data_IF_835087886957
#
_entry.id   IF_835087886957
#
_cell.length_a   1.000
_cell.length_b   1.000
_cell.length_c   1.000
_cell.angle_alpha   90.00
_cell.angle_beta   90.00
_cell.angle_gamma   90.00
#
_symmetry.space_group_name_H-M   'P 1'
#
loop_
_entity.id
_entity.type
_entity.pdbx_description
1 polymer ?
#
# COMPACT_ATOMS: atom_id res chain seq x y z
N UNK A 1 -2.54 -18.24 24.26
CA UNK A 1 -1.75 -17.02 23.52
C UNK A 1 -2.83 -15.84 23.95
N UNK A 2 -1.86 -14.75 24.95
CA UNK A 2 -2.19 -13.73 25.62
C UNK A 2 -2.62 -12.44 24.75
N UNK A 3 -4.12 -11.86 24.96
CA UNK A 3 -4.87 -11.03 23.69
C UNK A 3 -3.52 -9.79 23.93
N UNK A 4 -2.52 -9.29 24.65
CA UNK A 4 -1.81 -8.61 24.24
C UNK A 4 -0.84 -9.02 23.35
N UNK A 5 -0.31 -10.05 22.78
CA UNK A 5 0.10 -10.04 21.59
C UNK A 5 -0.30 -10.26 20.58
N UNK A 6 -1.96 -10.50 20.63
CA UNK A 6 -2.56 -10.47 18.87
C UNK A 6 -2.81 -8.73 18.58
N UNK A 7 -2.60 -7.76 19.04
CA UNK A 7 -2.72 -6.61 18.70
C UNK A 7 -1.67 -6.05 18.08
N UNK A 8 -0.38 -6.41 18.27
CA UNK A 8 1.16 -6.22 18.07
C UNK A 8 1.24 -6.87 16.50
N UNK A 9 0.81 -7.70 16.60
CA UNK A 9 1.06 -9.06 15.74
C UNK A 9 -0.30 -8.51 14.50
N UNK A 10 -1.12 -8.25 14.51
CA UNK A 10 -2.46 -8.09 13.91
C UNK A 10 -2.20 -7.12 12.59
N UNK A 11 -1.16 -6.29 12.77
CA UNK A 11 -0.38 -4.93 11.76
C UNK A 11 0.44 -5.17 11.03
N UNK A 12 1.23 -6.83 10.63
CA UNK A 12 2.09 -6.82 10.27
C UNK A 12 1.62 -7.34 8.61
N UNK A 13 2.31 -7.00 7.04
CA UNK A 13 2.09 -7.95 6.36
C UNK A 13 2.91 -8.99 6.63
N UNK A 14 2.61 -9.91 6.00
CA UNK A 14 3.10 -11.43 6.55
C UNK A 14 3.53 -11.82 4.50
N UNK A 15 4.48 -12.10 4.13
CA UNK A 15 5.25 -12.63 3.18
C UNK A 15 4.87 -14.17 2.93
N UNK A 16 4.18 -14.44 2.16
CA UNK A 16 4.03 -15.81 2.14
C UNK A 16 4.70 -16.63 0.74
N UNK A 17 5.83 -15.79 0.46
CA UNK A 17 6.70 -16.33 -0.69
C UNK A 17 7.82 -16.75 0.82
N UNK A 18 8.96 -18.10 -0.15
CA UNK A 18 10.07 -18.23 0.63
C UNK A 18 11.09 -17.21 0.85
N UNK A 19 12.11 -17.84 2.18
CA UNK A 19 12.87 -16.90 2.55
C UNK A 19 14.28 -16.37 1.32
N UNK A 20 13.74 -17.12 0.04
CA UNK A 20 15.02 -16.55 -0.50
C UNK A 20 14.35 -15.13 -1.42
N UNK A 21 12.55 -15.20 -1.81
CA UNK A 21 12.04 -14.38 -2.29
C UNK A 21 12.32 -12.95 -1.12
N UNK A 22 12.43 -13.09 0.08
CA UNK A 22 12.77 -12.07 1.08
C UNK A 22 13.53 -11.02 1.11
N UNK A 23 15.12 -12.22 0.29
CA UNK A 23 16.42 -11.29 -0.01
C UNK A 23 15.66 -10.64 -1.24
N UNK A 24 15.44 -11.42 -2.23
CA UNK A 24 15.45 -10.86 -3.34
C UNK A 24 14.31 -9.98 -3.51
N UNK A 25 13.24 -9.76 -2.87
CA UNK A 25 12.80 -8.63 -2.75
C UNK A 25 13.39 -7.10 -2.36
N UNK A 26 14.04 -7.81 -1.47
CA UNK A 26 15.38 -6.14 -0.85
C UNK A 26 16.48 -5.95 -1.47
N UNK A 27 16.94 -6.80 -2.21
CA UNK A 27 17.74 -6.87 -3.54
C UNK A 27 16.83 -5.71 -4.93
N UNK A 28 15.62 -6.20 -4.89
CA UNK A 28 14.82 -5.18 -6.37
C UNK A 28 15.08 -4.11 -5.39
N UNK A 29 14.56 -3.63 -4.36
CA UNK A 29 13.80 -2.22 -3.45
C UNK A 29 14.98 -1.64 -3.52
N UNK A 30 16.04 -2.26 -3.34
CA UNK A 30 17.66 -1.32 -3.73
C UNK A 30 18.52 -1.00 -4.72
N UNK A 31 17.62 -2.18 -5.69
CA UNK A 31 18.30 -1.45 -6.92
C UNK A 31 18.47 -0.18 -7.36
N UNK A 32 19.73 0.43 -7.71
CA UNK A 32 20.18 1.92 -8.24
C UNK A 32 20.27 2.58 -7.06
N UNK A 33 20.01 2.60 -5.49
CA UNK A 33 20.07 3.12 -4.74
C UNK A 33 20.27 2.58 -3.24
N UNK A 34 20.99 1.35 -3.13
CA UNK A 34 20.74 0.16 -2.03
C UNK A 34 21.60 0.83 -0.80
N UNK A 35 22.40 2.00 -0.68
CA UNK A 35 23.02 2.88 0.76
C UNK A 35 22.07 3.37 1.12
N UNK A 36 20.90 4.24 -0.09
CA UNK A 36 19.98 4.62 0.83
C UNK A 36 18.94 3.73 1.20
N UNK A 37 18.76 2.71 0.66
CA UNK A 37 17.72 1.94 0.89
C UNK A 37 18.28 1.21 2.18
N UNK A 38 19.57 0.74 2.53
CA UNK A 38 19.74 0.36 3.83
C UNK A 38 19.62 1.08 4.55
N UNK A 39 20.01 2.66 4.58
CA UNK A 39 19.90 3.73 5.54
C UNK A 39 18.69 3.67 5.72
N UNK A 40 17.57 3.60 4.97
CA UNK A 40 16.25 4.36 5.65
C UNK A 40 15.65 2.74 5.88
N UNK A 41 15.84 1.70 6.17
CA UNK A 41 15.85 0.23 7.06
C UNK A 41 16.55 0.46 7.97
N UNK A 42 17.58 0.99 8.41
CA UNK A 42 17.99 1.23 9.48
C UNK A 42 17.24 1.91 10.25
N UNK A 43 17.20 3.17 9.96
CA UNK A 43 16.55 4.43 10.50
C UNK A 43 14.73 3.92 11.06
N UNK A 44 13.99 2.85 10.21
CA UNK A 44 12.79 2.41 10.48
C UNK A 44 13.06 1.29 10.89
N UNK A 45 13.57 0.68 11.53
CA UNK A 45 13.76 -0.67 12.60
C UNK A 45 14.52 -0.38 13.22
N UNK A 46 15.20 0.50 13.79
CA UNK A 46 16.07 1.07 15.01
C UNK A 46 15.53 2.23 15.65
N UNK A 47 15.45 2.77 14.67
CA UNK A 47 15.64 4.70 15.51
C UNK A 47 14.49 4.98 16.64
N UNK A 48 13.40 4.03 16.42
CA UNK A 48 12.48 4.36 17.34
C UNK A 48 12.52 3.42 18.39
N UNK A 49 13.42 2.34 18.68
CA UNK A 49 13.96 1.82 19.41
C UNK A 49 14.86 2.54 20.52
N UNK A 50 15.70 3.70 20.03
CA UNK A 50 16.63 4.35 20.27
C UNK A 50 15.66 5.33 20.63
N UNK A 51 14.95 5.55 20.78
CA UNK A 51 14.44 6.98 20.66
C UNK A 51 14.65 8.13 20.10
N UNK A 52 15.23 7.78 18.78
CA UNK A 52 15.58 8.80 17.66
C UNK A 52 14.57 9.41 16.65
N UNK A 53 13.93 10.48 17.23
CA UNK A 53 13.18 10.92 15.82
C UNK A 53 13.35 11.44 14.91
N UNK A 54 13.15 11.04 13.20
CA UNK A 54 13.93 11.81 12.72
C UNK A 54 13.26 13.11 12.17
N UNK A 55 14.25 13.80 11.65
CA UNK A 55 13.86 15.25 10.95
C UNK A 55 12.62 15.14 10.15
N UNK A 56 12.57 14.16 9.83
CA UNK A 56 11.39 14.54 8.52
C UNK A 56 10.66 12.94 8.62
N UNK A 57 9.75 13.04 8.25
CA UNK A 57 8.62 11.06 8.00
C UNK A 57 9.38 10.34 7.09
N UNK A 58 9.86 9.19 7.34
CA UNK A 58 10.27 8.02 6.38
C UNK A 58 9.71 7.56 5.56
N UNK A 59 8.32 7.93 6.15
CA UNK A 59 7.52 7.45 4.72
C UNK A 59 6.18 8.43 5.58
N UNK A 60 5.42 8.63 3.79
CA UNK A 60 4.73 9.63 3.89
C UNK A 60 3.12 9.26 3.09
N UNK A 61 2.25 8.58 3.54
CA UNK A 61 0.86 8.45 2.66
C UNK A 61 -0.05 9.13 2.23
N UNK A 62 0.25 9.53 1.34
CA UNK A 62 -1.08 10.13 0.04
C UNK A 62 -2.01 9.73 -0.04
N UNK A 63 -3.13 10.30 0.08
CA UNK A 63 -4.57 9.93 -0.11
C UNK A 63 -5.35 11.07 -1.37
N UNK A 64 -4.48 10.32 -2.51
CA UNK A 64 -5.04 10.87 -3.74
C UNK A 64 -6.74 11.18 -3.94
N UNK A 65 -6.99 10.27 -3.46
CA UNK A 65 -8.67 10.39 -3.47
C UNK A 65 -9.35 9.36 -2.11
N UNK A 66 -10.11 10.60 -1.36
CA UNK A 66 -10.83 9.66 -0.93
C UNK A 66 -12.10 8.99 -1.42
N UNK A 67 -12.31 8.79 -2.46
CA UNK A 67 -13.59 8.55 -3.37
C UNK A 67 -12.98 6.88 -3.67
N UNK A 68 -13.50 6.11 -3.09
CA UNK A 68 -13.93 4.81 -3.35
C UNK A 68 -14.94 4.06 -4.64
N UNK A 69 -14.84 3.76 -5.57
CA UNK A 69 -16.44 2.95 -6.47
C UNK A 69 -16.61 1.33 -6.04
N UNK A 70 -15.71 0.79 -4.90
CA UNK A 70 -16.81 -0.33 -4.59
C UNK A 70 -17.00 -0.23 -2.81
N UNK A 71 -17.43 -1.27 -2.17
CA UNK A 71 -17.97 -1.32 -0.77
C UNK A 71 -16.76 -2.64 -0.40
N UNK A 72 -16.15 -2.90 0.07
CA UNK A 72 -15.53 -3.87 0.64
C UNK A 72 -16.28 -4.26 1.79
N UNK A 73 -16.59 -5.28 2.26
CA UNK A 73 -17.22 -5.71 3.73
C UNK A 73 -16.59 -5.54 4.80
N UNK A 74 -14.35 -5.70 4.93
CA UNK A 74 -14.07 -5.40 5.79
C UNK A 74 -13.69 -3.97 5.98
N UNK A 75 -13.95 -2.84 5.14
CA UNK A 75 -13.57 -1.63 5.23
C UNK A 75 -13.78 -0.66 6.28
N UNK A 76 -13.02 -0.01 6.67
CA UNK A 76 -13.21 1.07 7.78
C UNK A 76 -13.96 2.20 7.62
N UNK A 77 -13.67 2.77 6.11
CA UNK A 77 -14.52 3.34 5.70
C UNK A 77 -16.38 3.45 6.01
N UNK A 78 -16.64 2.10 6.64
CA UNK A 78 -18.18 2.00 6.93
C UNK A 78 -18.29 2.52 7.82
N UNK A 79 -17.51 2.72 8.54
CA UNK A 79 -17.62 3.13 9.96
C UNK A 79 -16.87 4.92 10.10
N UNK A 80 -16.90 5.47 9.03
CA UNK A 80 -16.77 7.03 9.08
C UNK A 80 -17.69 7.54 8.58
N UNK A 81 -17.79 8.88 8.88
CA UNK A 81 -18.39 10.08 8.21
C UNK A 81 -17.76 10.91 7.35
N UNK A 82 -17.58 10.13 5.91
CA UNK A 82 -16.89 10.45 5.12
C UNK A 82 -17.52 11.98 4.45
N UNK A 83 -17.53 13.26 5.24
CA UNK A 83 -17.70 14.67 4.70
C UNK A 83 -17.81 14.98 3.38
N UNK A 84 -16.38 14.77 2.79
CA UNK A 84 -16.38 14.82 1.16
C UNK A 84 -15.85 14.24 0.87
N UNK A 85 -16.11 13.68 -0.57
CA UNK A 85 -15.50 12.59 -1.22
C UNK A 85 -14.97 13.31 -2.36
N UNK A 86 -13.29 13.37 -2.51
CA UNK A 86 -12.74 14.46 -3.45
C UNK A 86 -11.55 13.76 -3.75
N UNK A 87 -10.63 14.12 -4.75
CA UNK A 87 -9.62 14.00 -5.44
C UNK A 87 -8.64 14.91 -4.95
N UNK A 88 -7.53 14.63 -4.30
CA UNK A 88 -6.25 15.93 -4.14
C UNK A 88 -5.90 16.75 -5.33
N UNK A 89 -6.32 17.65 -5.04
CA UNK A 89 -5.60 18.65 -6.47
C UNK A 89 -4.13 18.42 -6.62
N UNK A 90 -4.08 18.47 -8.10
CA UNK A 90 -2.33 18.53 -8.58
C UNK A 90 -1.06 19.57 -7.89
N UNK A 91 -1.34 21.16 -7.65
CA UNK A 91 -0.71 21.99 -6.64
C UNK A 91 -0.39 21.73 -5.52
N UNK A 92 -1.75 21.31 -5.06
CA UNK A 92 -1.64 20.61 -3.93
C UNK A 92 -0.46 19.46 -3.76
N UNK A 93 -0.53 18.88 -4.24
CA UNK A 93 -0.14 17.37 -4.45
C UNK A 93 1.44 18.13 -4.61
N UNK A 94 1.63 18.97 -6.08
CA UNK A 94 3.02 19.40 -6.28
C UNK A 94 3.98 20.12 -4.74
N UNK A 95 3.09 20.82 -3.99
CA UNK A 95 3.74 21.38 -2.69
C UNK A 95 4.14 20.45 -1.88
N UNK A 96 3.28 19.08 -1.81
CA UNK A 96 3.95 18.31 -0.67
C UNK A 96 5.30 17.39 -1.02
N UNK A 97 5.09 17.33 -2.72
CA UNK A 97 6.12 16.21 -2.82
C UNK A 97 7.19 17.03 -3.20
N UNK A 98 7.28 18.73 -3.52
CA UNK A 98 8.34 19.28 -3.48
C UNK A 98 8.97 18.87 -1.84
N UNK A 99 8.07 19.60 -1.08
CA UNK A 99 8.44 19.52 0.61
C UNK A 99 9.14 18.13 0.77
N UNK A 100 8.79 17.53 0.09
CA UNK A 100 9.08 15.86 0.46
C UNK A 100 10.78 15.59 -0.05
N UNK A 101 10.69 16.10 -1.45
CA UNK A 101 12.06 15.74 -1.86
C UNK A 101 13.20 16.60 -1.50
N UNK A 102 12.60 18.28 -0.96
CA UNK A 102 14.02 19.32 -0.49
C UNK A 102 14.13 18.32 0.92
N UNK A 103 13.65 17.36 1.51
CA UNK A 103 13.82 16.76 2.87
C UNK A 103 13.89 15.59 2.33
N UNK A 104 14.06 15.09 1.56
CA UNK A 104 14.94 13.51 0.93
C UNK A 104 14.39 12.65 1.36
N UNK A 105 12.56 12.54 1.55
CA UNK A 105 12.01 11.22 1.40
C UNK A 105 12.13 10.21 1.29
N UNK A 106 12.32 8.77 1.54
CA UNK A 106 12.92 8.01 0.73
C UNK A 106 11.01 7.22 0.49
N UNK A 107 10.34 6.76 0.73
CA UNK A 107 9.03 6.59 0.25
C UNK A 107 8.12 7.35 0.57
N UNK A 108 7.06 7.52 -0.43
CA UNK A 108 5.70 8.23 -0.89
C UNK A 108 5.19 7.15 -1.36
N UNK A 109 4.04 6.59 -0.30
CA UNK A 109 2.99 5.92 -0.91
C UNK A 109 0.86 6.43 -1.21
N UNK A 110 0.41 5.95 -2.35
CA UNK A 110 -0.60 6.19 -2.46
C UNK A 110 -1.78 5.21 -1.82
N UNK A 111 -2.12 5.46 -0.65
CA UNK A 111 -3.29 4.18 0.03
C UNK A 111 -3.86 5.57 1.37
N UNK A 112 -4.35 5.00 1.56
CA UNK A 112 -5.71 5.23 2.64
C UNK A 112 -7.13 5.07 2.65
N UNK A 113 -7.92 6.36 3.23
CA UNK A 113 -9.28 5.86 2.88
C UNK A 113 -10.09 5.22 1.50
N UNK A 114 -9.29 6.11 0.53
CA UNK A 114 -10.39 6.09 -1.04
C UNK A 114 -9.60 4.78 -1.77
N UNK A 115 -9.84 4.79 -3.14
CA UNK A 115 -9.16 4.51 -4.35
C UNK A 115 -8.37 5.15 -4.79
N UNK A 116 -6.50 5.25 -5.09
CA UNK A 116 -6.19 6.41 -5.54
C UNK A 116 -6.14 6.21 -6.93
N UNK A 117 -6.91 5.24 -7.68
CA UNK A 117 -7.33 5.05 -9.56
C UNK A 117 -8.04 5.52 -9.22
N UNK A 118 -9.31 5.96 -8.52
CA UNK A 118 -10.21 7.06 -9.07
C UNK A 118 -9.80 8.36 -9.49
N UNK A 119 -8.46 9.13 -8.60
CA UNK A 119 -8.07 10.38 -9.16
C UNK A 119 -7.50 9.91 -10.27
N UNK A 120 -7.97 10.60 -12.18
CA UNK A 120 -7.90 10.60 -12.85
C UNK A 120 -6.05 10.81 -13.12
N UNK A 121 -5.39 11.49 -12.44
CA UNK A 121 -3.91 12.22 -12.55
C UNK A 121 -3.18 11.38 -11.49
N UNK A 122 -3.81 9.86 -10.96
CA UNK A 122 -2.72 9.47 -10.44
C UNK A 122 -1.39 9.08 -11.04
N UNK A 123 -1.54 8.65 -12.40
CA UNK A 123 -0.38 8.44 -13.59
C UNK A 123 0.75 9.69 -13.22
N UNK A 124 0.07 11.04 -13.28
CA UNK A 124 0.81 11.97 -13.55
C UNK A 124 1.32 12.53 -12.07
N UNK A 125 0.79 12.45 -11.04
CA UNK A 125 1.27 12.51 -9.88
C UNK A 125 2.36 10.99 -9.45
N UNK A 126 2.41 10.25 -9.79
CA UNK A 126 3.62 8.98 -9.93
C UNK A 126 4.52 9.68 -10.55
N UNK A 127 4.39 9.99 -11.78
CA UNK A 127 5.58 10.82 -12.60
C UNK A 127 6.29 11.92 -11.89
N UNK A 128 5.24 12.70 -11.74
CA UNK A 128 6.08 13.78 -10.77
C UNK A 128 6.71 13.43 -9.80
N UNK A 129 6.57 12.62 -8.69
CA UNK A 129 6.96 12.31 -7.50
C UNK A 129 8.50 11.51 -7.89
N UNK A 130 8.37 10.77 -9.11
CA UNK A 130 9.82 10.30 -9.57
C UNK A 130 10.67 11.41 -10.05
N UNK A 131 10.04 12.44 -10.65
CA UNK A 131 11.04 13.19 -11.61
C UNK A 131 11.64 14.26 -10.26
N UNK A 132 11.26 14.25 -9.44
CA UNK A 132 11.72 14.96 -7.97
C UNK A 132 12.09 14.43 -7.27
N UNK A 133 12.77 13.02 -7.58
CA UNK A 133 13.60 12.25 -7.31
C UNK A 133 13.35 11.34 -5.81
N UNK A 134 12.07 11.50 -6.06
CA UNK A 134 11.27 10.21 -4.62
C UNK A 134 12.02 8.86 -4.99
N UNK A 135 12.53 8.51 -4.01
CA UNK A 135 13.51 6.88 -4.79
C UNK A 135 12.75 5.89 -4.13
N UNK A 136 11.39 5.33 -3.63
CA UNK A 136 10.23 4.88 -3.72
C UNK A 136 8.97 4.98 -3.80
N UNK A 137 8.17 4.66 -4.55
CA UNK A 137 6.88 4.99 -4.55
C UNK A 137 6.12 4.04 -4.95
N UNK A 138 4.85 3.74 -4.23
CA UNK A 138 3.98 2.63 -4.00
C UNK A 138 2.35 3.87 -4.62
N UNK A 139 2.01 2.47 -5.08
CA UNK A 139 0.20 2.42 -4.80
C UNK A 139 -0.48 1.26 -4.62
N UNK A 140 -1.41 1.64 -3.69
CA UNK A 140 -2.09 0.90 -3.33
C UNK A 140 -3.52 0.72 -3.76
N UNK A 141 -4.40 -0.47 -4.51
CA UNK A 141 -4.97 -0.39 -5.66
C UNK A 141 -5.88 -1.60 -4.98
N UNK A 142 -7.51 -1.52 -5.37
CA UNK A 142 -8.22 -2.99 -5.42
C UNK A 142 -8.10 -3.18 -6.82
N UNK A 143 -7.78 -2.72 -7.78
CA UNK A 143 -7.23 -2.87 -9.35
C UNK A 143 -8.21 -2.79 -10.22
N UNK A 144 -9.44 -2.82 -10.03
CA UNK A 144 -10.72 -2.90 -10.73
C UNK A 144 -10.72 -1.77 -11.95
N UNK A 145 -10.25 -0.37 -11.46
CA UNK A 145 -10.15 0.79 -12.33
C UNK A 145 -8.89 0.78 -13.37
N UNK A 146 -7.77 -0.15 -12.87
CA UNK A 146 -6.90 -0.29 -13.74
C UNK A 146 -6.96 -0.25 -15.53
N UNK A 147 -6.38 0.29 -16.00
CA UNK A 147 -6.12 0.78 -17.23
C UNK A 147 -5.31 -0.03 -18.64
N UNK A 148 -5.35 -0.45 -19.29
CA UNK A 148 -3.62 -0.70 -20.12
C UNK A 148 -3.09 0.65 -20.16
N UNK A 149 -3.60 2.09 -20.12
CA UNK A 149 -3.09 3.33 -20.52
C UNK A 149 -2.43 3.78 -18.97
N UNK A 150 -3.62 3.49 -18.06
CA UNK A 150 -2.78 3.68 -16.61
C UNK A 150 -1.01 3.05 -16.15
N UNK A 151 -1.59 1.67 -16.69
CA UNK A 151 -0.39 1.16 -16.31
C UNK A 151 0.87 1.07 -17.03
N UNK A 152 0.17 1.83 -18.55
CA UNK A 152 1.62 1.83 -18.89
C UNK A 152 2.35 3.62 -18.91
N UNK A 153 1.51 4.25 -18.07
CA UNK A 153 1.83 5.77 -17.33
C UNK A 153 2.85 4.73 -16.42
N UNK A 154 2.21 4.05 -15.86
CA UNK A 154 3.32 3.55 -14.28
C UNK A 154 4.03 2.91 -14.77
N UNK A 155 4.67 2.37 -15.67
CA UNK A 155 5.42 1.66 -16.32
C UNK A 155 6.68 2.86 -17.00
N UNK A 156 5.79 3.72 -17.43
CA UNK A 156 6.97 4.97 -17.86
C UNK A 156 7.56 6.00 -16.57
N UNK A 157 6.29 5.71 -15.81
CA UNK A 157 7.23 6.85 -14.35
C UNK A 157 8.31 6.27 -13.68
N UNK A 158 7.81 4.77 -13.99
CA UNK A 158 9.08 3.65 -12.85
C UNK A 158 8.37 3.78 -11.55
N UNK A 159 7.58 3.58 -11.55
CA UNK A 159 6.36 2.74 -10.20
C UNK A 159 7.40 1.62 -9.51
N UNK A 160 8.04 2.18 -8.56
CA UNK A 160 8.38 0.60 -7.46
C UNK A 160 7.48 -0.10 -7.50
N UNK A 161 6.28 -0.04 -6.50
CA UNK A 161 5.33 -1.37 -5.96
C UNK A 161 4.16 -0.59 -6.54
N UNK A 162 3.36 -1.77 -7.19
CA UNK A 162 1.85 -1.89 -7.90
C UNK A 162 1.36 -2.58 -6.48
N UNK A 163 0.96 -2.51 -5.54
CA UNK A 163 0.09 -3.57 -4.65
C UNK A 163 -1.56 -3.28 -4.78
N UNK A 164 -1.85 -4.71 -5.13
CA UNK A 164 -3.50 -4.81 -5.53
C UNK A 164 -3.93 -5.81 -4.06
N UNK A 165 -5.00 -5.37 -3.52
CA UNK A 165 -5.80 -6.18 -3.08
C UNK A 165 -6.86 -6.81 -3.37
N UNK A 166 -6.42 -8.12 -3.32
CA UNK A 166 -7.08 -9.37 -3.78
C UNK A 166 -7.59 -10.48 -2.25
N UNK A 167 -8.51 -10.03 -2.00
CA UNK A 167 -9.03 -10.60 -1.05
C UNK A 167 -9.59 -12.68 -1.31
N UNK A 168 -8.75 -13.74 -0.84
CA UNK A 168 -9.52 -15.19 -1.88
C UNK A 168 -9.23 -15.06 -3.03
N UNK A 169 -10.24 -16.24 -3.36
CA UNK A 169 -10.42 -16.61 -4.71
C UNK A 169 -12.26 -17.33 -5.06
N UNK A 170 -12.44 -16.89 -6.31
CA UNK A 170 -13.83 -17.24 -6.57
C UNK A 170 -14.65 -16.42 -5.70
N UNK A 171 -15.87 -17.06 -4.71
CA UNK A 171 -17.03 -16.38 -4.43
C UNK A 171 -16.85 -15.80 -2.96
N UNK A 172 -15.52 -15.88 -2.17
CA UNK A 172 -14.46 -15.76 -1.28
C UNK A 172 -14.39 -13.90 -1.58
N UNK A 173 -13.35 -13.85 -3.05
CA UNK A 173 -13.88 -12.86 -3.41
C UNK A 173 -14.17 -11.43 -3.91
N UNK A 174 -15.58 -12.25 -4.21
CA UNK A 174 -16.78 -11.56 -4.78
C UNK A 174 -17.41 -10.84 -3.44
N UNK A 175 -17.62 -11.69 -2.50
CA UNK A 175 -18.46 -11.20 -1.25
C UNK A 175 -17.46 -9.92 -0.43
N UNK A 176 -16.40 -10.19 -0.59
CA UNK A 176 -15.04 -9.10 -0.03
C UNK A 176 -15.60 -7.93 -0.32
N UNK A 177 -15.04 -7.87 -2.03
CA UNK A 177 -14.73 -6.87 -2.78
C UNK A 177 -16.08 -6.43 -3.73
N UNK A 178 -17.19 -6.35 -3.51
CA UNK A 178 -18.02 -6.20 -3.71
C UNK A 178 -18.14 -4.84 -4.49
N UNK A 179 -18.70 -4.03 -5.74
CA UNK A 179 -19.61 -4.98 -6.55
C UNK A 179 -18.26 -6.22 -7.66
N UNK A 180 -17.28 -6.23 -7.66
CA UNK A 180 -15.81 -6.73 -8.52
C UNK A 180 -16.42 -8.07 -8.58
N UNK A 181 -16.74 -8.75 -10.08
CA UNK A 181 -16.26 -10.43 -10.42
C UNK A 181 -15.00 -10.36 -10.13
N UNK A 182 -14.80 -11.68 -9.91
CA UNK A 182 -13.62 -12.31 -9.67
C UNK A 182 -12.71 -12.43 -10.66
N UNK A 183 -13.30 -12.77 -12.22
CA UNK A 183 -12.78 -13.49 -13.31
C UNK A 183 -12.49 -12.06 -14.03
N UNK A 184 -13.19 -11.13 -13.76
CA UNK A 184 -12.93 -9.65 -13.89
C UNK A 184 -11.28 -9.01 -13.13
N UNK A 185 -11.52 -8.97 -12.30
CA UNK A 185 -10.60 -8.77 -11.00
C UNK A 185 -9.29 -9.75 -11.57
N UNK A 186 -9.27 -11.42 -11.82
CA UNK A 186 -8.12 -12.04 -12.18
C UNK A 186 -7.55 -11.68 -13.71
N UNK A 187 -8.59 -11.32 -14.64
CA UNK A 187 -8.02 -10.62 -16.03
C UNK A 187 -7.19 -9.42 -15.96
N UNK A 188 -7.67 -8.18 -15.41
CA UNK A 188 -6.99 -7.21 -14.52
C UNK A 188 -5.65 -7.41 -14.27
N UNK A 189 -5.71 -8.49 -13.10
CA UNK A 189 -4.30 -8.50 -12.35
C UNK A 189 -3.56 -9.34 -13.89
N UNK A 190 -3.70 -10.30 -14.79
CA UNK A 190 -3.29 -10.56 -15.56
C UNK A 190 -2.87 -9.67 -16.73
N UNK A 191 -3.57 -8.64 -17.26
CA UNK A 191 -3.51 -7.31 -18.09
C UNK A 191 -2.60 -6.31 -17.69
N UNK A 192 -2.06 -6.09 -15.91
CA UNK A 192 -1.26 -5.40 -15.59
C UNK A 192 0.13 -6.25 -15.76
N UNK A 193 0.19 -7.54 -15.48
CA UNK A 193 1.61 -8.32 -16.11
C UNK A 193 1.99 -8.22 -17.14
N UNK A 194 0.74 -8.63 -18.58
CA UNK A 194 0.94 -8.27 -19.60
C UNK A 194 2.00 -7.16 -20.31
N UNK A 195 0.91 -6.17 -19.82
CA UNK A 195 1.54 -4.49 -20.23
C UNK A 195 2.94 -4.40 -19.50
N UNK A 196 3.33 -4.49 -18.50
CA UNK A 196 4.58 -4.34 -17.64
C UNK A 196 5.95 -5.72 -18.75
N UNK A 197 4.85 -6.28 -19.03
CA UNK A 197 6.22 -7.53 -20.07
C UNK A 197 6.64 -7.02 -21.71
N UNK A 198 5.21 -6.54 -21.95
CA UNK A 198 5.03 -5.84 -23.72
C UNK A 198 6.16 -4.65 -23.85
N UNK A 199 6.38 -4.05 -22.31
CA UNK A 199 6.73 -2.64 -22.15
C UNK A 199 8.75 -2.91 -21.68
N UNK A 200 8.69 -4.63 -21.93
CA UNK A 200 10.05 -4.96 -21.57
C UNK A 200 10.72 -4.21 -19.86
N UNK A 201 9.88 -4.11 -19.04
CA UNK A 201 10.07 -3.05 -17.86
C UNK A 201 10.01 -4.43 -16.65
N UNK A 202 10.72 -4.25 -15.41
CA UNK A 202 11.39 -5.09 -14.33
C UNK A 202 9.88 -4.28 -13.40
N UNK A 203 9.73 -3.43 -13.48
CA UNK A 203 9.14 -2.05 -12.61
C UNK A 203 7.53 -1.72 -13.65
N UNK A 204 6.39 -1.59 -12.35
CA UNK A 204 6.55 -1.85 -10.92
C UNK A 204 6.60 -3.40 -10.55
N UNK A 205 7.37 -3.43 -9.50
CA UNK A 205 6.80 -4.58 -8.56
C UNK A 205 5.40 -5.23 -8.31
N UNK A 206 4.79 -5.81 -8.76
CA UNK A 206 3.40 -6.28 -8.81
C UNK A 206 3.01 -7.03 -7.50
N UNK A 207 2.34 -7.07 -6.77
CA UNK A 207 2.25 -7.34 -5.23
C UNK A 207 0.58 -7.79 -4.97
N UNK A 208 0.26 -8.93 -4.83
CA UNK A 208 -0.88 -9.05 -4.17
C UNK A 208 -1.05 -9.33 -2.67
N UNK A 209 -1.67 -8.69 -1.83
CA UNK A 209 -1.93 -8.56 -0.74
C UNK A 209 -3.85 -9.20 -0.09
N UNK A 210 -3.43 -10.03 0.42
CA UNK A 210 -5.25 -10.95 1.12
C UNK A 210 -5.65 -10.54 2.75
N UNK A 211 -6.61 -10.33 3.12
CA UNK A 211 -6.97 -10.72 4.40
C UNK A 211 -6.51 -12.33 4.44
N UNK A 212 -5.82 -12.26 6.01
CA UNK A 212 -5.80 -13.90 6.59
C UNK A 212 -6.94 -14.47 6.85
N UNK A 213 -8.13 -14.23 6.82
CA UNK A 213 -10.23 -14.99 7.25
C UNK A 213 -9.87 -15.23 5.52
N UNK A 214 -9.57 -14.74 4.68
CA UNK A 214 -10.02 -14.93 3.02
C UNK A 214 -9.17 -15.65 2.61
N UNK A 215 -7.88 -16.15 2.97
CA UNK A 215 -7.13 -17.09 2.52
C UNK A 215 -7.22 -18.72 3.37
N UNK A 216 -7.26 -18.47 4.76
CA UNK A 216 -6.91 -19.25 5.96
C UNK A 216 -7.39 -20.66 5.91
N UNK A 217 -8.80 -21.05 4.72
CA UNK A 217 -9.10 -22.11 4.75
C UNK A 217 -8.31 -22.86 3.57
N UNK A 218 -7.50 -22.71 2.70
CA UNK A 218 -6.41 -23.04 1.30
C UNK A 218 -5.72 -21.84 1.17
N UNK A 219 -4.79 -21.47 1.92
CA UNK A 219 -3.92 -20.86 1.85
C UNK A 219 -2.89 -21.03 0.72
N UNK A 220 -2.24 -22.19 0.64
CA UNK A 220 -1.41 -22.95 -0.87
C UNK A 220 -2.23 -22.86 -1.73
N UNK A 221 -3.06 -23.28 -1.69
CA UNK A 221 -3.58 -22.91 -3.62
C UNK A 221 -3.79 -20.93 -4.00
N UNK A 222 -4.33 -20.31 -3.02
CA UNK A 222 -4.24 -19.02 -3.04
C UNK A 222 -2.85 -18.35 -3.22
N UNK A 223 -1.76 -19.00 -2.69
CA UNK A 223 -0.35 -19.01 -2.81
C UNK A 223 0.05 -19.41 -4.29
N UNK A 224 -0.26 -20.44 -4.57
CA UNK A 224 -0.04 -21.40 -6.13
C UNK A 224 -0.62 -20.34 -7.08
N UNK A 225 -2.01 -20.08 -6.94
CA UNK A 225 -2.51 -19.31 -8.36
C UNK A 225 -2.04 -17.68 -7.84
N UNK A 226 -1.74 -17.00 -7.23
CA UNK A 226 -1.26 -15.68 -7.32
C UNK A 226 -0.09 -16.29 -7.62
N UNK A 227 1.21 -16.95 -6.79
CA UNK A 227 2.47 -16.44 -7.36
C UNK A 227 2.60 -17.16 -8.36
N UNK A 228 1.89 -17.49 -9.40
CA UNK A 228 2.31 -18.19 -10.82
C UNK A 228 1.66 -16.43 -11.39
N UNK A 229 0.92 -15.56 -10.89
CA UNK A 229 0.67 -14.64 -11.64
C UNK A 229 1.23 -13.44 -11.49
N UNK A 230 1.97 -12.64 -10.21
CA UNK A 230 2.02 -12.04 -9.84
C UNK A 230 4.03 -12.42 -9.03
N UNK A 231 4.64 -10.69 -8.85
CA UNK A 231 6.05 -11.41 -8.27
C UNK A 231 5.57 -11.59 -6.82
N UNK A 232 4.87 -11.23 -5.88
CA UNK A 232 5.24 -11.15 -4.66
C UNK A 232 3.56 -11.74 -4.03
N UNK A 233 3.34 -12.35 -3.41
CA UNK A 233 2.12 -12.48 -2.38
C UNK A 233 1.71 -12.50 -0.86
N UNK A 234 1.20 -11.88 -0.32
CA UNK A 234 1.05 -11.28 1.03
C UNK A 234 -0.09 -11.57 1.74
N UNK A 235 -0.48 -11.07 2.91
CA UNK A 235 -1.81 -11.40 3.64
C UNK A 235 -1.23 -10.48 5.00
N UNK A 236 -2.53 -9.80 5.49
CA UNK A 236 -2.67 -8.86 6.63
C UNK A 236 -3.58 -10.29 7.48
N UNK A 237 -3.86 -9.87 8.91
CA UNK A 237 -4.62 -10.25 9.55
C UNK A 237 -5.30 -9.31 9.28
N UNK A 238 -7.04 -9.88 9.68
CA UNK A 238 -7.87 -9.04 9.95
C UNK A 238 -7.81 -8.84 11.33
N UNK A 239 -8.84 -6.84 10.90
CA UNK A 239 -9.08 -6.41 12.11
C UNK A 239 -10.40 -6.17 11.99
N UNK A 240 -11.13 -6.42 13.13
CA UNK A 240 -12.32 -6.30 13.34
C UNK A 240 -12.33 -4.85 14.18
N UNK A 241 -13.11 -3.69 13.16
CA UNK A 241 -13.18 -2.69 13.64
C UNK A 241 -14.23 -2.40 14.94
N UNK A 242 -15.34 -3.49 14.71
CA UNK A 242 -16.66 -3.67 15.87
C UNK A 242 -16.26 -4.33 17.10
N UNK A 243 -15.00 -4.92 16.84
CA UNK A 243 -14.39 -5.35 18.68
C UNK A 243 -13.67 -4.91 19.11
N UNK A 244 -13.12 -3.54 18.67
CA UNK A 244 -12.11 -3.18 19.55
C UNK A 244 -12.21 -2.29 20.56
N UNK A 245 -12.36 -3.19 21.65
CA UNK A 245 -11.98 -2.51 23.40
C UNK A 245 -10.79 -2.45 23.59
N UNK A 246 -10.79 -1.08 23.02
CA UNK A 246 -8.82 -0.09 23.29
C UNK A 246 -9.12 -0.46 24.56
N UNK A 247 -8.16 -1.21 25.48
CA UNK A 247 -8.16 -0.89 27.10
C UNK A 247 -6.76 -0.23 26.60
N UNK A 248 -6.42 1.20 26.95
CA UNK A 248 -5.13 1.84 26.65
C UNK A 248 -3.96 0.89 27.41
N UNK A 249 -2.77 0.44 27.06
CA UNK A 249 -1.72 0.33 27.50
C UNK A 249 -1.27 1.36 27.67
N UNK A 250 -0.90 1.78 28.97
CA UNK A 250 -0.20 3.08 29.55
C UNK A 250 1.00 2.90 28.83
N UNK A 251 2.07 1.81 29.15
CA UNK A 251 3.16 1.78 28.23
C UNK A 251 3.35 1.44 27.00
N UNK A 252 2.07 1.45 26.17
CA UNK A 252 2.40 1.24 24.88
C UNK A 252 2.78 2.78 24.37
N UNK A 253 4.08 2.64 23.46
CA UNK A 253 4.44 3.58 22.17
C UNK A 253 4.03 2.91 21.15
N UNK A 254 2.96 3.65 20.11
CA UNK A 254 2.89 3.07 18.65
C UNK A 254 4.50 4.08 17.79
N UNK A 255 5.12 2.89 17.59
CA UNK A 255 6.28 3.01 17.11
C UNK A 255 6.04 3.60 15.63
N UNK A 256 5.44 4.04 14.95
CA UNK A 256 4.77 3.88 13.54
C UNK A 256 5.07 5.76 13.23
N UNK A 257 4.42 6.53 14.65
CA UNK A 257 4.40 7.60 14.87
C UNK A 257 5.99 8.37 14.69
N UNK A 258 7.24 7.63 14.88
CA UNK A 258 8.71 7.90 14.57
C UNK A 258 8.78 7.16 12.83
N UNK A 259 8.06 6.80 12.41
CA UNK A 259 8.37 5.99 10.80
C UNK A 259 7.13 6.80 9.61
N UNK A 260 6.12 7.71 9.82
CA UNK A 260 5.55 7.38 8.70
C UNK A 260 3.91 8.87 9.24
N UNK A 261 3.64 9.70 8.48
CA UNK A 261 2.55 10.35 8.22
C UNK A 261 1.83 10.07 7.07
N UNK A 262 0.63 10.67 7.30
CA UNK A 262 -0.36 10.30 6.16
C UNK A 262 -1.37 12.08 6.04
N UNK A 263 -0.94 12.49 4.45
CA UNK A 263 -2.06 13.37 4.47
C UNK A 263 -3.38 13.06 3.82
N UNK A 264 -4.53 13.68 3.64
CA UNK A 264 -5.29 13.60 3.13
C UNK A 264 -5.60 14.09 1.92
N UNK A 265 -6.93 14.06 1.18
CA UNK A 265 -7.64 14.54 -0.16
C UNK A 265 -7.63 16.34 0.06
N UNK A 266 -7.86 16.51 1.34
CA UNK A 266 -8.32 17.72 1.69
C UNK A 266 -6.69 18.93 2.37
N UNK A 267 -5.70 17.78 2.07
CA UNK A 267 -4.46 18.25 2.57
C UNK A 267 -4.19 18.01 4.36
N UNK A 268 -5.46 17.86 4.75
CA UNK A 268 -5.17 17.56 6.38
C UNK A 268 -4.03 16.51 6.42
N UNK A 269 -2.96 16.52 8.10
CA UNK A 269 -2.28 16.12 8.53
C UNK A 269 -2.52 14.94 9.58
N UNK A 270 -2.72 13.68 8.95
CA UNK A 270 -2.96 12.71 9.98
C UNK A 270 -1.47 11.74 10.59
N UNK A 271 -1.40 11.52 11.96
CA UNK A 271 -0.20 11.10 12.66
C UNK A 271 -0.16 9.67 12.20
N UNK A 272 -1.58 8.76 11.63
CA UNK A 272 -1.49 7.58 11.31
C UNK A 272 -2.52 7.53 10.33
N UNK A 273 -2.17 6.50 9.22
CA UNK A 273 -2.98 6.06 8.19
C UNK A 273 -4.50 5.45 8.66
N UNK A 274 -4.51 5.22 9.94
CA UNK A 274 -5.36 4.40 10.48
C UNK A 274 -6.34 5.60 11.73
N UNK A 275 -5.44 6.80 11.54
CA UNK A 275 -6.07 7.69 12.49
C UNK A 275 -7.63 8.61 11.58
N UNK A 276 -8.84 8.20 12.28
CA UNK A 276 -9.98 8.98 10.99
C UNK A 276 -10.71 8.94 12.41
#
# INVERSE_FOLDING_TARGET
MDNKTQIVEQRHQFDMNTGWDYYRNHLHRGEGKMLSYLWNRFQWNYWHRMNMVPSFPLNVHIESSSQCNIKCDHCFRQYMDMKEDENMPMDMYKKIVDECAENNLFTLKFSMRGEPTVNPLIGDMVLYAKEKGIKEVWVNTHGGNLTEEMMEKFVRAKLDILMVSFDGLGEMYESIRTPIKYDKALAKLKMIMEVRKKMKSKRPQVKVQSLWSAIKANPDEYLKIMGDIVDKVAYNIDYDYTKVHFIPDPDFVCYRLWQQVAITSQGDFLKCPSDF
#
